data_IF_626478543707
#
_entry.id   IF_626478543707
#
_cell.length_a   1.000
_cell.length_b   1.000
_cell.length_c   1.000
_cell.angle_alpha   90.00
_cell.angle_beta   90.00
_cell.angle_gamma   90.00
#
_symmetry.space_group_name_H-M   'P 1'
#
loop_
_entity.id
_entity.type
_entity.pdbx_description
1 polymer ?
#
# COMPACT_ATOMS: atom_id res chain seq x y z
N UNK A 1 -0.84 49.93 54.05
CA UNK A 1 0.34 49.49 53.43
C UNK A 1 0.38 50.08 52.08
N UNK A 2 1.72 51.03 51.49
CA UNK A 2 1.86 51.33 50.58
C UNK A 2 2.59 50.67 49.73
N UNK A 3 1.84 50.13 48.38
CA UNK A 3 2.40 49.26 47.36
C UNK A 3 3.31 50.54 46.41
N UNK A 4 4.68 50.66 47.01
CA UNK A 4 5.64 50.95 46.32
C UNK A 4 5.87 50.04 44.73
N UNK A 5 4.95 50.93 43.45
CA UNK A 5 4.77 50.55 42.18
C UNK A 5 6.54 50.39 41.46
N UNK A 6 6.85 48.81 40.98
CA UNK A 6 8.49 48.68 41.44
C UNK A 6 8.46 49.29 39.72
N UNK A 7 9.08 50.48 39.85
CA UNK A 7 9.10 51.25 38.44
C UNK A 7 10.32 50.32 38.09
N UNK A 8 10.03 50.18 36.28
CA UNK A 8 11.31 49.62 36.00
C UNK A 8 12.40 50.47 35.82
N UNK A 9 13.89 49.66 35.61
CA UNK A 9 15.07 50.66 35.94
C UNK A 9 16.13 50.04 34.54
N UNK A 10 16.19 51.22 33.84
CA UNK A 10 17.05 51.25 33.19
C UNK A 10 18.75 51.51 33.28
N UNK A 11 19.47 50.80 32.93
CA UNK A 11 21.20 51.24 32.90
C UNK A 11 21.69 50.92 31.45
N UNK A 12 22.10 52.37 30.97
CA UNK A 12 22.61 52.42 29.77
C UNK A 12 23.07 53.58 29.23
N UNK A 13 23.32 53.93 28.23
CA UNK A 13 23.50 55.31 27.74
C UNK A 13 21.65 56.16 27.33
N UNK A 14 22.01 57.02 27.43
CA UNK A 14 21.16 58.13 27.40
C UNK A 14 21.63 59.39 26.32
N UNK A 15 20.44 60.14 25.84
CA UNK A 15 20.67 60.95 24.90
C UNK A 15 19.55 62.34 24.96
N UNK A 16 19.71 63.46 25.56
CA UNK A 16 18.46 64.09 25.67
C UNK A 16 17.47 63.49 26.84
N UNK A 17 17.62 62.88 27.78
CA UNK A 17 17.06 62.01 28.55
C UNK A 17 16.15 61.26 28.49
N UNK A 18 16.19 60.28 26.69
CA UNK A 18 16.04 59.46 26.15
C UNK A 18 16.53 58.48 25.96
N UNK A 19 16.71 56.69 26.52
CA UNK A 19 17.57 56.01 26.23
C UNK A 19 18.19 55.65 24.65
N UNK A 20 19.25 56.06 24.23
CA UNK A 20 20.09 55.79 23.36
C UNK A 20 21.25 54.87 23.33
N UNK A 21 21.60 54.69 22.45
CA UNK A 21 22.77 53.65 22.44
C UNK A 21 22.44 51.99 23.10
N UNK A 22 23.75 51.32 23.51
CA UNK A 22 23.49 50.50 24.41
C UNK A 22 22.98 50.42 25.66
N UNK A 23 21.62 49.13 26.43
CA UNK A 23 21.19 49.31 27.10
C UNK A 23 20.66 48.19 28.17
N UNK A 24 20.51 48.10 28.72
CA UNK A 24 19.39 46.99 29.54
C UNK A 24 18.19 47.77 30.37
N UNK A 25 17.05 47.34 30.19
CA UNK A 25 15.61 48.10 30.40
C UNK A 25 15.10 46.38 31.39
N UNK A 26 15.11 46.45 33.19
CA UNK A 26 14.77 45.47 33.84
C UNK A 26 13.07 45.75 34.25
N UNK A 27 12.31 45.49 33.19
CA UNK A 27 10.91 45.64 33.70
C UNK A 27 10.21 46.13 35.31
N UNK A 28 8.92 46.09 35.64
CA UNK A 28 8.78 46.03 36.69
C UNK A 28 8.78 44.44 37.30
N UNK A 29 8.02 44.01 36.68
CA UNK A 29 8.03 42.01 36.60
C UNK A 29 9.76 42.09 36.93
N UNK A 30 10.49 41.39 37.73
CA UNK A 30 11.53 40.70 38.04
C UNK A 30 11.79 40.04 36.50
N UNK A 31 11.24 39.09 36.29
CA UNK A 31 11.17 38.34 35.01
C UNK A 31 11.54 39.10 34.07
N UNK A 32 10.88 40.17 33.39
CA UNK A 32 11.29 40.35 31.98
C UNK A 32 12.42 41.57 31.62
N UNK A 33 13.11 41.03 30.84
CA UNK A 33 14.43 41.90 30.77
C UNK A 33 14.47 42.48 29.57
N UNK A 34 14.80 43.45 28.61
CA UNK A 34 15.60 43.64 27.88
C UNK A 34 16.48 44.38 27.68
N UNK A 35 17.83 43.37 26.72
CA UNK A 35 19.35 44.15 26.84
C UNK A 35 19.54 44.15 25.17
N UNK A 36 19.21 45.44 24.49
CA UNK A 36 20.35 45.62 23.27
C UNK A 36 20.13 47.27 22.99
N UNK A 37 19.74 47.41 21.78
CA UNK A 37 20.39 48.75 21.24
C UNK A 37 18.53 49.85 21.67
N UNK A 38 19.07 51.30 21.74
CA UNK A 38 17.86 51.86 21.93
C UNK A 38 18.27 53.20 20.64
N UNK A 39 17.04 53.41 20.20
CA UNK A 39 16.92 54.61 20.30
C UNK A 39 15.85 55.99 19.87
N UNK A 40 16.18 56.89 20.45
CA UNK A 40 14.97 58.01 21.27
C UNK A 40 14.21 57.25 22.00
N UNK A 41 14.65 56.32 23.15
CA UNK A 41 13.30 55.82 23.81
C UNK A 41 12.80 54.43 23.58
N UNK A 42 13.16 54.03 22.15
CA UNK A 42 12.63 52.84 21.66
C UNK A 42 13.78 51.86 22.19
N UNK A 43 13.16 50.16 21.88
CA UNK A 43 14.12 49.30 21.06
C UNK A 43 14.31 49.58 19.88
N UNK A 44 15.43 49.23 19.19
CA UNK A 44 15.85 49.70 18.08
C UNK A 44 17.10 48.71 17.72
N UNK A 45 17.12 47.73 16.44
CA UNK A 45 18.34 47.29 15.91
C UNK A 45 18.39 45.80 16.68
N UNK A 46 19.75 45.54 17.54
CA UNK A 46 19.77 43.91 17.51
C UNK A 46 19.29 44.25 19.31
N UNK A 47 18.44 43.10 19.97
CA UNK A 47 18.38 43.05 21.01
C UNK A 47 17.94 41.91 21.61
N UNK A 48 17.90 41.21 22.85
CA UNK A 48 17.35 40.15 23.48
C UNK A 48 16.35 40.41 24.30
N UNK A 49 15.22 40.11 24.50
CA UNK A 49 14.07 39.84 25.50
C UNK A 49 13.91 39.24 26.07
N UNK A 50 13.79 39.15 27.52
CA UNK A 50 13.91 37.81 27.81
C UNK A 50 12.16 37.70 28.63
N UNK A 51 11.50 36.54 28.63
CA UNK A 51 10.10 37.01 29.15
C UNK A 51 10.19 35.87 30.52
N UNK A 52 8.75 36.52 31.36
CA UNK A 52 8.55 35.50 32.60
C UNK A 52 8.46 34.27 32.96
N UNK A 53 7.96 33.55 31.99
CA UNK A 53 8.03 31.72 31.37
C UNK A 53 9.68 31.35 31.20
N UNK A 54 10.90 32.00 30.88
CA UNK A 54 11.99 31.65 30.32
C UNK A 54 12.15 31.40 28.87
N UNK A 55 11.45 32.06 28.81
CA UNK A 55 11.05 32.25 26.95
C UNK A 55 11.76 33.34 26.94
N UNK A 56 12.89 33.04 25.39
CA UNK A 56 13.57 34.35 24.80
C UNK A 56 13.42 34.84 23.35
N UNK A 57 13.49 36.06 23.09
CA UNK A 57 13.49 36.26 21.98
C UNK A 57 14.90 37.31 21.68
N UNK A 58 15.69 36.65 20.59
CA UNK A 58 17.14 37.49 20.21
C UNK A 58 16.76 37.91 18.62
N UNK A 59 16.86 39.04 18.97
CA UNK A 59 16.93 39.42 17.22
C UNK A 59 16.99 40.99 17.03
N UNK A 60 16.23 41.50 15.75
CA UNK A 60 16.24 43.07 15.62
C UNK A 60 14.61 43.34 16.04
N UNK A 61 15.28 44.93 16.38
CA UNK A 61 13.95 45.42 16.56
C UNK A 61 13.53 46.42 15.88
N UNK A 62 12.40 47.37 15.44
CA UNK A 62 12.26 48.49 14.90
C UNK A 62 11.12 49.05 15.45
N UNK A 63 11.48 50.06 16.48
CA UNK A 63 10.23 51.01 16.80
C UNK A 63 9.37 50.45 18.25
N UNK A 64 10.38 49.46 18.90
CA UNK A 64 9.85 48.34 20.35
C UNK A 64 9.59 47.33 19.89
N UNK A 65 8.73 46.96 18.73
CA UNK A 65 8.39 46.03 17.94
C UNK A 65 9.17 44.58 17.31
N UNK A 66 9.29 43.40 17.49
CA UNK A 66 9.95 42.51 17.02
C UNK A 66 9.58 42.37 15.63
N UNK A 67 11.09 42.83 14.63
CA UNK A 67 10.62 42.81 13.07
C UNK A 67 12.32 42.57 12.67
N UNK A 68 12.25 41.33 11.55
CA UNK A 68 13.37 41.28 10.79
C UNK A 68 13.58 40.17 11.31
N UNK A 69 15.16 39.58 11.42
CA UNK A 69 15.71 38.33 11.41
C UNK A 69 16.11 38.31 13.10
N UNK A 70 15.50 37.12 13.34
CA UNK A 70 15.76 36.71 15.33
C UNK A 70 15.76 34.95 15.34
N UNK A 71 15.77 35.01 16.49
CA UNK A 71 15.72 34.12 17.33
C UNK A 71 14.80 33.87 18.51
N UNK A 72 13.62 33.08 18.55
CA UNK A 72 12.85 32.97 19.70
C UNK A 72 12.59 31.30 20.30
N UNK A 73 13.17 31.28 21.44
CA UNK A 73 12.79 29.86 22.38
C UNK A 73 11.65 29.92 23.47
N UNK A 74 10.54 29.34 23.36
CA UNK A 74 9.33 28.86 23.76
C UNK A 74 10.02 27.82 24.82
N UNK A 75 10.25 28.35 26.25
CA UNK A 75 10.50 27.51 27.24
C UNK A 75 9.33 26.73 27.57
N UNK A 76 7.65 26.70 27.59
CA UNK A 76 7.11 25.62 27.60
C UNK A 76 6.78 24.71 26.83
N UNK A 77 7.31 24.85 25.64
CA UNK A 77 7.10 23.81 24.45
C UNK A 77 8.27 23.01 24.15
N UNK A 78 9.46 23.89 24.48
CA UNK A 78 10.76 23.82 23.98
C UNK A 78 11.41 23.70 22.66
N UNK A 79 9.62 24.49 21.93
CA UNK A 79 10.26 24.97 20.49
C UNK A 79 11.33 26.19 20.19
N UNK A 80 12.20 25.88 19.16
CA UNK A 80 12.92 26.93 19.01
C UNK A 80 12.75 27.47 17.30
N UNK A 81 12.61 28.96 16.83
CA UNK A 81 12.13 29.37 16.01
C UNK A 81 13.26 30.03 15.58
N UNK A 82 14.22 30.28 14.22
CA UNK A 82 14.92 31.24 13.85
C UNK A 82 14.45 31.62 12.78
N UNK A 83 14.65 32.85 12.13
CA UNK A 83 14.10 33.32 10.89
C UNK A 83 14.00 34.48 10.95
N UNK A 84 12.27 35.05 9.84
CA UNK A 84 12.03 36.15 9.93
C UNK A 84 10.94 36.34 10.81
N UNK A 85 10.58 37.86 11.43
CA UNK A 85 9.72 38.27 11.80
C UNK A 85 8.98 39.71 11.70
N UNK A 86 8.05 39.63 11.67
CA UNK A 86 7.01 40.81 11.16
C UNK A 86 6.06 41.25 12.31
N UNK A 87 5.78 41.85 12.79
CA UNK A 87 4.91 42.60 14.72
C UNK A 87 5.30 41.25 15.79
N UNK A 88 6.46 40.67 15.68
CA UNK A 88 6.47 39.51 16.61
C UNK A 88 5.62 38.49 16.35
N UNK A 89 5.27 38.06 15.20
CA UNK A 89 4.68 36.89 14.34
C UNK A 89 5.93 36.39 13.73
N UNK A 90 5.99 34.94 13.29
CA UNK A 90 6.84 34.39 12.67
C UNK A 90 6.12 34.65 11.21
N UNK A 91 6.56 35.12 10.24
CA UNK A 91 6.42 35.71 9.03
C UNK A 91 7.36 35.72 7.67
N UNK A 92 7.72 35.37 6.72
CA UNK A 92 8.80 34.97 5.76
C UNK A 92 9.48 33.57 5.60
N UNK A 93 10.52 33.39 5.54
CA UNK A 93 11.33 31.74 5.40
C UNK A 93 11.95 32.11 7.17
N UNK A 94 11.98 30.69 7.42
CA UNK A 94 12.66 30.17 8.99
C UNK A 94 12.66 28.90 9.00
N UNK A 95 12.97 28.36 10.44
CA UNK A 95 13.46 27.32 10.53
C UNK A 95 12.87 27.28 12.30
N UNK A 96 11.81 26.34 12.81
CA UNK A 96 11.09 25.91 12.99
C UNK A 96 11.39 24.80 14.06
N UNK A 97 12.16 24.65 15.00
CA UNK A 97 12.22 22.85 15.61
C UNK A 97 11.33 22.85 17.02
N UNK A 98 10.64 21.75 16.64
CA UNK A 98 9.85 21.11 17.98
C UNK A 98 10.51 20.90 18.93
N UNK A 99 9.78 21.07 20.21
CA UNK A 99 10.62 20.06 21.22
C UNK A 99 10.20 18.47 21.47
N UNK A 100 9.45 17.97 20.61
CA UNK A 100 9.59 16.50 20.43
C UNK A 100 10.51 16.33 19.34
N UNK A 101 11.19 16.49 18.77
CA UNK A 101 12.35 16.48 17.75
C UNK A 101 11.93 17.16 16.25
N UNK A 102 10.71 17.38 15.80
CA UNK A 102 10.36 17.28 14.76
C UNK A 102 11.11 18.91 13.90
N UNK A 103 11.36 18.91 12.77
CA UNK A 103 11.77 20.34 12.30
C UNK A 103 10.77 21.07 10.89
N UNK A 104 10.68 21.82 11.27
CA UNK A 104 9.73 22.95 9.86
C UNK A 104 10.84 23.60 8.92
N UNK A 105 11.37 23.70 8.08
CA UNK A 105 11.85 24.63 7.35
C UNK A 105 11.54 25.29 6.15
N UNK A 106 10.79 26.32 6.39
CA UNK A 106 10.00 27.09 4.68
C UNK A 106 9.58 28.30 5.39
N UNK A 107 8.32 28.66 4.62
CA UNK A 107 7.60 29.44 4.69
C UNK A 107 6.86 29.86 5.68
N UNK A 108 6.43 30.84 6.31
CA UNK A 108 5.31 31.52 7.29
C UNK A 108 5.11 31.95 7.12
N UNK A 109 3.99 32.67 7.42
CA UNK A 109 2.95 33.32 7.40
C UNK A 109 1.77 33.87 8.57
N UNK A 110 2.62 34.77 9.57
CA UNK A 110 1.75 34.90 10.99
C UNK A 110 1.18 33.61 11.83
N UNK A 111 2.56 33.03 11.76
CA UNK A 111 2.64 31.97 12.80
C UNK A 111 2.57 30.60 11.94
N UNK A 112 1.78 30.81 10.65
CA UNK A 112 1.45 29.24 10.65
C UNK A 112 2.33 28.97 9.09
N UNK A 113 2.82 27.66 8.64
CA UNK A 113 3.56 27.29 7.31
C UNK A 113 2.80 27.65 6.20
N UNK A 114 3.17 28.02 5.35
CA UNK A 114 2.31 28.50 4.66
C UNK A 114 3.40 28.77 3.24
N UNK A 115 2.99 28.54 1.71
CA UNK A 115 3.86 28.23 0.48
C UNK A 115 4.61 27.40 0.61
N UNK A 116 6.08 26.76 0.18
CA UNK A 116 6.85 25.86 0.30
C UNK A 116 7.86 25.81 1.56
N UNK A 117 7.72 24.86 2.10
CA UNK A 117 8.59 24.11 3.20
C UNK A 117 8.57 22.40 3.07
N UNK A 118 9.96 22.33 4.03
CA UNK A 118 10.31 21.19 4.21
C UNK A 118 10.02 20.46 5.99
N UNK A 119 9.41 19.45 6.34
CA UNK A 119 8.96 18.93 7.02
C UNK A 119 9.69 17.81 7.57
N UNK A 120 10.31 17.65 8.52
CA UNK A 120 11.39 16.47 8.99
C UNK A 120 10.22 15.94 10.45
N UNK A 121 9.93 14.93 10.57
CA UNK A 121 9.79 14.20 12.06
C UNK A 121 10.62 13.65 12.67
N UNK A 122 10.53 13.05 14.05
CA UNK A 122 11.62 12.61 14.37
C UNK A 122 11.54 11.02 14.39
N UNK A 123 10.74 10.26 13.69
CA UNK A 123 10.59 9.02 13.11
C UNK A 123 11.76 9.19 11.64
N UNK A 124 12.02 10.10 11.16
CA UNK A 124 12.60 10.52 9.74
C UNK A 124 11.44 10.28 8.47
N UNK A 125 10.44 10.59 9.00
CA UNK A 125 9.40 10.46 7.82
C UNK A 125 10.05 12.46 7.37
N UNK A 126 10.23 12.50 5.76
CA UNK A 126 10.26 13.78 5.47
C UNK A 126 8.83 14.03 4.63
N UNK A 127 8.54 15.16 4.57
CA UNK A 127 7.60 16.21 3.46
C UNK A 127 8.24 17.14 2.99
N UNK A 128 8.25 17.62 1.43
CA UNK A 128 8.99 18.46 1.01
C UNK A 128 7.62 19.09 -0.03
N UNK A 129 7.24 20.14 0.17
CA UNK A 129 6.13 20.70 -0.89
C UNK A 129 5.39 21.48 -0.33
N UNK A 130 4.41 22.71 -0.73
CA UNK A 130 3.25 23.43 -0.61
C UNK A 130 2.50 23.24 0.58
N UNK A 131 2.51 24.28 1.66
CA UNK A 131 1.33 24.19 2.79
C UNK A 131 0.37 25.57 2.68
N UNK A 132 -0.36 24.87 3.30
CA UNK A 132 -1.49 26.06 3.81
C UNK A 132 -2.17 25.79 4.78
N UNK A 133 -2.21 26.79 5.86
CA UNK A 133 -2.15 27.00 7.17
C UNK A 133 -1.79 25.73 7.99
N UNK A 134 -0.55 25.55 8.44
CA UNK A 134 0.02 24.19 8.64
C UNK A 134 -0.46 22.89 8.13
N UNK A 135 -1.06 23.07 6.97
CA UNK A 135 -1.41 21.37 6.25
C UNK A 135 -0.88 21.37 5.01
N UNK A 136 -0.38 20.57 4.32
CA UNK A 136 0.11 20.02 3.39
C UNK A 136 -0.78 19.82 2.33
N UNK A 137 -0.47 20.58 1.47
CA UNK A 137 -1.45 20.92 0.59
C UNK A 137 -0.58 21.71 -1.21
N UNK A 138 -1.20 21.59 -2.12
CA UNK A 138 -1.03 21.39 -3.69
C UNK A 138 -0.11 20.38 -3.89
N UNK A 139 1.06 20.22 -4.25
CA UNK A 139 2.04 19.63 -5.08
C UNK A 139 3.12 19.48 -3.44
N UNK A 140 3.53 17.98 -3.60
CA UNK A 140 4.91 17.73 -2.41
C UNK A 140 5.10 16.21 -2.35
N UNK A 141 5.77 16.09 -1.70
CA UNK A 141 6.69 14.64 -1.92
C UNK A 141 6.69 13.74 -0.24
N UNK A 142 6.41 13.10 -0.10
CA UNK A 142 6.48 12.53 1.51
C UNK A 142 7.47 10.86 1.12
N UNK A 143 8.46 11.12 1.68
CA UNK A 143 9.03 9.99 2.29
C UNK A 143 8.79 9.31 3.44
N UNK A 144 8.27 8.33 3.33
CA UNK A 144 7.74 7.57 4.98
C UNK A 144 9.10 6.70 5.67
N UNK A 145 9.08 6.05 6.87
CA UNK A 145 9.91 5.39 7.44
C UNK A 145 10.02 4.11 7.08
N UNK A 146 9.52 3.82 6.22
CA UNK A 146 9.93 2.25 5.37
C UNK A 146 10.62 2.49 3.77
N UNK A 147 10.61 4.08 3.94
CA UNK A 147 11.40 4.20 2.55
C UNK A 147 10.45 4.75 1.22
N UNK A 148 9.09 4.24 1.56
CA UNK A 148 7.96 4.66 0.24
C UNK A 148 8.05 5.90 0.17
N UNK A 149 7.70 6.63 -1.12
CA UNK A 149 7.58 7.49 -1.48
C UNK A 149 6.51 8.01 -2.23
N UNK A 150 5.91 9.03 -1.67
CA UNK A 150 4.37 9.49 -2.74
C UNK A 150 4.74 10.82 -3.19
N UNK A 151 4.67 10.99 -4.51
CA UNK A 151 4.89 12.57 -4.94
C UNK A 151 3.32 12.78 -5.71
N UNK A 152 2.98 13.83 -5.71
CA UNK A 152 1.72 13.94 -6.08
C UNK A 152 0.92 15.11 -5.70
N UNK A 153 -0.49 15.27 -5.80
CA UNK A 153 -1.37 16.17 -5.26
C UNK A 153 -1.82 15.74 -3.69
N UNK A 154 -1.50 17.09 -2.93
CA UNK A 154 -2.25 17.06 -1.64
C UNK A 154 -3.31 18.21 -1.28
N UNK A 155 -4.39 17.21 -0.82
CA UNK A 155 -5.23 18.76 0.04
C UNK A 155 -5.17 18.36 1.65
N UNK A 156 -5.09 19.31 2.76
CA UNK A 156 -5.49 19.17 3.61
C UNK A 156 -4.80 18.41 4.14
N UNK A 157 -3.58 17.81 4.20
CA UNK A 157 -2.92 16.54 4.97
C UNK A 157 -3.31 15.51 3.90
N UNK A 158 -3.90 15.05 3.05
CA UNK A 158 -4.08 13.98 2.29
C UNK A 158 -3.78 13.61 1.19
N UNK A 159 -3.33 12.90 1.08
CA UNK A 159 -3.25 12.87 -0.92
C UNK A 159 -4.72 13.20 -1.70
N UNK A 160 -4.51 13.50 -2.71
CA UNK A 160 -5.21 13.80 -3.56
C UNK A 160 -5.03 14.08 -4.74
N UNK A 161 -5.83 14.01 -5.70
CA UNK A 161 -5.97 14.69 -7.41
C UNK A 161 -4.94 13.55 -8.18
N UNK A 162 -3.84 13.83 -8.82
CA UNK A 162 -2.97 12.73 -9.38
C UNK A 162 -1.55 12.47 -8.50
N UNK A 163 -1.22 11.42 -8.40
CA UNK A 163 0.22 10.78 -7.84
C UNK A 163 0.96 9.47 -7.96
N UNK A 164 1.89 9.71 -7.62
CA UNK A 164 2.88 8.60 -7.76
C UNK A 164 3.00 8.18 -6.49
N UNK A 165 2.88 6.61 -6.07
CA UNK A 165 3.60 5.83 -5.31
C UNK A 165 4.87 4.92 -5.53
N UNK A 166 5.73 4.90 -4.49
CA UNK A 166 7.06 4.01 -5.17
C UNK A 166 7.56 3.13 -3.65
N UNK A 167 7.59 1.90 -4.40
CA UNK A 167 8.18 1.63 -3.23
C UNK A 167 10.12 1.98 -2.17
N UNK A 168 10.49 2.28 -1.17
CA UNK A 168 11.33 2.73 -0.77
C UNK A 168 12.69 1.91 -1.21
N UNK A 169 12.91 0.97 -1.32
CA UNK A 169 14.15 -0.48 -1.87
C UNK A 169 14.44 0.11 -3.19
N UNK A 170 14.15 -0.10 -3.71
CA UNK A 170 13.99 -0.34 -5.44
C UNK A 170 13.68 0.69 -6.42
N UNK A 171 12.65 1.64 -5.58
CA UNK A 171 12.27 2.67 -6.65
C UNK A 171 10.75 2.03 -7.13
N UNK A 172 10.35 0.64 -7.29
CA UNK A 172 9.07 0.42 -8.22
C UNK A 172 8.28 0.83 -8.23
N UNK A 173 6.98 0.78 -9.36
CA UNK A 173 5.92 1.81 -9.33
C UNK A 173 5.31 0.77 -8.06
N UNK A 174 4.35 1.16 -7.32
CA UNK A 174 2.63 0.56 -6.50
C UNK A 174 1.79 1.36 -6.79
N UNK A 175 2.21 2.83 -7.34
CA UNK A 175 0.62 2.85 -7.66
C UNK A 175 0.92 4.25 -8.43
N UNK A 176 0.27 4.64 -9.86
CA UNK A 176 0.26 5.65 -10.28
C UNK A 176 -1.04 6.25 -10.99
N UNK A 177 -1.61 7.30 -10.53
CA UNK A 177 -3.19 7.40 -10.59
C UNK A 177 -4.09 8.38 -9.69
N UNK A 178 -4.60 8.89 -9.78
CA UNK A 178 -6.07 9.72 -9.25
C UNK A 178 -6.04 9.14 -7.60
N UNK A 179 -5.94 9.79 -6.74
CA UNK A 179 -6.26 9.66 -5.49
C UNK A 179 -7.40 10.78 -4.73
N UNK A 180 -7.96 10.39 -4.40
CA UNK A 180 -9.15 10.51 -2.86
C UNK A 180 -9.55 10.04 -1.93
N UNK A 181 -8.76 11.85 -1.18
CA UNK A 181 -8.86 11.04 0.74
C UNK A 181 -7.76 10.26 0.93
N UNK A 182 -6.60 9.93 0.35
CA UNK A 182 -5.23 8.84 0.86
C UNK A 182 -5.74 8.06 0.45
N UNK A 183 -6.92 7.30 -0.56
CA UNK A 183 -7.52 5.96 -0.88
C UNK A 183 -7.59 6.51 -2.70
N UNK A 184 -6.40 5.48 -3.24
CA UNK A 184 -6.02 4.87 -4.49
C UNK A 184 -7.90 4.83 -5.44
N UNK A 185 -8.16 6.18 -6.19
CA UNK A 185 -9.95 6.25 -6.48
C UNK A 185 -9.23 6.96 -8.00
N UNK A 186 -10.37 6.30 -8.92
CA UNK A 186 -10.40 6.29 -10.15
C UNK A 186 -9.52 6.12 -10.99
N UNK A 187 -8.89 6.84 -12.42
CA UNK A 187 -7.47 5.56 -13.49
C UNK A 187 -6.78 6.00 -12.76
N UNK A 188 -5.85 4.67 -13.02
CA UNK A 188 -4.64 4.44 -12.23
C UNK A 188 -4.13 2.95 -12.81
N UNK A 189 -2.65 3.02 -12.61
CA UNK A 189 -1.91 1.81 -12.73
C UNK A 189 -1.36 0.86 -11.26
N UNK A 190 -1.49 -0.07 -10.91
CA UNK A 190 -1.24 -0.21 -10.03
C UNK A 190 0.00 -1.61 -9.77
N UNK A 191 1.20 -2.06 -9.44
CA UNK A 191 2.14 -3.06 -9.45
C UNK A 191 2.55 -3.78 -8.39
N UNK A 192 2.90 -4.79 -8.32
CA UNK A 192 3.53 -5.64 -7.19
C UNK A 192 5.18 -5.58 -8.01
N UNK A 193 6.30 -5.05 -7.70
CA UNK A 193 7.70 -5.13 -8.33
C UNK A 193 7.06 -5.38 -9.69
N UNK A 194 7.74 -6.14 -10.32
CA UNK A 194 8.18 -6.14 -12.33
C UNK A 194 7.00 -7.32 -12.85
N UNK A 195 6.44 -8.01 -11.33
CA UNK A 195 5.62 -9.14 -11.89
C UNK A 195 4.53 -9.00 -12.11
N UNK A 196 3.98 -8.34 -11.61
CA UNK A 196 2.41 -7.88 -11.51
C UNK A 196 2.03 -6.29 -12.04
N UNK A 197 1.22 -5.99 -12.72
CA UNK A 197 -0.05 -5.04 -13.02
C UNK A 197 -1.09 -5.04 -13.11
N UNK A 198 -1.66 -4.48 -12.80
CA UNK A 198 -2.96 -3.33 -13.08
C UNK A 198 -2.97 -2.24 -13.77
N UNK A 199 -3.29 -2.84 -15.03
CA UNK A 199 -2.92 -1.18 -15.49
C UNK A 199 -4.17 -0.46 -16.02
N UNK A 200 -4.30 1.02 -16.14
CA UNK A 200 -5.15 2.11 -16.44
C UNK A 200 -6.83 1.27 -16.44
N UNK A 201 -6.63 1.50 -15.00
CA UNK A 201 -8.54 0.29 -14.43
C UNK A 201 -8.52 1.53 -13.54
N UNK A 202 -10.13 1.35 -13.48
CA UNK A 202 -10.82 2.52 -12.43
C UNK A 202 -10.70 1.74 -11.38
N UNK A 203 -10.51 2.18 -10.20
CA UNK A 203 -9.90 2.28 -9.09
C UNK A 203 -11.55 3.05 -8.07
N UNK A 204 -11.82 2.12 -6.91
CA UNK A 204 -13.14 3.18 -6.30
C UNK A 204 -12.48 2.61 -5.00
N UNK A 205 -11.66 3.53 -4.57
CA UNK A 205 -11.35 3.15 -2.96
C UNK A 205 -10.38 1.97 -2.29
N UNK A 206 -9.42 2.27 -3.29
CA UNK A 206 -8.02 1.32 -3.55
C UNK A 206 -8.80 -0.40 -4.04
N UNK A 207 -9.58 -0.47 -4.67
CA UNK A 207 -10.20 -1.82 -5.17
C UNK A 207 -10.67 -1.72 -6.83
N UNK A 208 -10.36 -2.26 -7.18
CA UNK A 208 -10.53 -2.46 -8.88
C UNK A 208 -12.36 -2.24 -8.84
N UNK A 209 -12.95 -2.00 -10.16
CA UNK A 209 -14.38 -1.92 -10.29
C UNK A 209 -14.50 -3.27 -10.48
N UNK A 210 -15.59 -3.81 -10.35
CA UNK A 210 -15.86 -5.05 -10.28
C UNK A 210 -15.14 -5.93 -9.43
N UNK A 211 -14.64 -5.97 -8.00
CA UNK A 211 -13.68 -6.36 -7.19
C UNK A 211 -14.81 -7.24 -6.41
N UNK A 212 -14.66 -8.45 -6.13
CA UNK A 212 -13.97 -9.63 -6.06
C UNK A 212 -13.72 -10.11 -7.34
N UNK A 213 -12.72 -10.63 -8.18
CA UNK A 213 -12.56 -11.33 -9.55
C UNK A 213 -12.61 -13.02 -9.30
N UNK A 214 -13.37 -13.70 -10.26
CA UNK A 214 -12.78 -14.88 -10.07
C UNK A 214 -11.97 -15.45 -11.33
N UNK A 215 -11.82 -17.11 -11.07
CA UNK A 215 -11.10 -17.60 -11.82
C UNK A 215 -12.39 -18.10 -13.05
N UNK A 216 -12.22 -18.10 -14.18
CA UNK A 216 -13.40 -18.56 -15.60
C UNK A 216 -12.77 -19.62 -16.19
N UNK A 217 -13.09 -20.86 -16.41
CA UNK A 217 -12.55 -21.52 -17.73
C UNK A 217 -13.50 -21.35 -18.98
N UNK A 218 -12.80 -21.24 -19.93
CA UNK A 218 -13.65 -21.07 -21.27
C UNK A 218 -14.91 -20.42 -21.27
N UNK A 219 -15.43 -19.79 -21.51
CA UNK A 219 -17.26 -19.48 -21.47
C UNK A 219 -17.95 -20.39 -21.78
N UNK A 220 -17.81 -21.28 -22.79
CA UNK A 220 -18.10 -22.60 -23.46
C UNK A 220 -17.77 -23.74 -22.85
N UNK A 221 -18.34 -24.09 -21.79
CA UNK A 221 -19.03 -25.68 -21.48
C UNK A 221 -18.27 -26.52 -20.88
N UNK A 222 -17.23 -26.23 -19.54
CA UNK A 222 -17.13 -27.17 -19.20
C UNK A 222 -17.15 -27.85 -18.07
N UNK A 223 -18.68 -28.32 -17.47
CA UNK A 223 -18.56 -29.50 -16.51
C UNK A 223 -17.56 -30.22 -15.85
N UNK A 224 -17.15 -30.85 -17.10
CA UNK A 224 -15.55 -31.86 -16.86
C UNK A 224 -15.68 -31.75 -18.53
N UNK A 225 -14.01 -31.95 -18.05
CA UNK A 225 -13.09 -31.64 -19.16
C UNK A 225 -12.53 -32.97 -19.76
N UNK A 226 -12.76 -33.46 -21.11
CA UNK A 226 -11.98 -34.58 -21.41
C UNK A 226 -11.06 -34.41 -21.79
N UNK A 227 -10.09 -35.46 -21.98
CA UNK A 227 -8.61 -35.49 -22.06
C UNK A 227 -8.79 -36.61 -22.94
N UNK A 228 -7.51 -36.32 -24.16
CA UNK A 228 -7.55 -37.35 -25.64
C UNK A 228 -5.59 -37.47 -25.41
N UNK A 229 -5.23 -38.34 -26.29
CA UNK A 229 -4.04 -38.34 -26.43
C UNK A 229 -3.16 -36.97 -27.41
N UNK A 230 -4.60 -36.36 -28.23
CA UNK A 230 -3.87 -35.45 -28.69
C UNK A 230 -3.70 -33.50 -27.66
N UNK A 231 -3.09 -33.29 -27.53
CA UNK A 231 -2.95 -32.34 -26.90
C UNK A 231 -4.10 -30.90 -27.01
N UNK A 232 -4.43 -30.47 -25.92
CA UNK A 232 -5.07 -29.13 -25.76
C UNK A 232 -4.36 -28.20 -25.24
N UNK A 233 -5.34 -27.49 -24.95
CA UNK A 233 -4.75 -26.04 -24.56
C UNK A 233 -5.97 -25.08 -23.26
N UNK A 234 -5.91 -25.53 -22.22
CA UNK A 234 -6.33 -24.80 -20.86
C UNK A 234 -6.42 -23.66 -20.70
N UNK A 235 -7.58 -22.71 -21.01
CA UNK A 235 -7.46 -21.31 -21.20
C UNK A 235 -8.37 -21.04 -19.73
N UNK A 236 -7.55 -20.18 -18.62
CA UNK A 236 -8.39 -19.48 -17.68
C UNK A 236 -8.32 -18.00 -17.64
N UNK A 237 -9.84 -17.57 -17.58
CA UNK A 237 -9.91 -16.03 -17.87
C UNK A 237 -10.15 -15.57 -16.69
N UNK A 238 -9.49 -14.56 -15.83
CA UNK A 238 -9.38 -13.28 -14.97
C UNK A 238 -11.23 -12.50 -15.12
N UNK A 239 -12.12 -12.87 -14.52
CA UNK A 239 -13.63 -11.75 -14.72
C UNK A 239 -14.13 -11.63 -13.88
N UNK A 240 -14.66 -10.33 -14.18
CA UNK A 240 -15.52 -9.61 -13.20
C UNK A 240 -16.68 -10.90 -12.29
N UNK A 241 -16.72 -10.49 -10.97
CA UNK A 241 -17.81 -11.14 -10.13
C UNK A 241 -19.03 -10.39 -9.83
N UNK A 242 -19.25 -9.31 -11.35
CA UNK A 242 -20.55 -8.99 -10.95
C UNK A 242 -21.86 -9.65 -11.43
N UNK A 243 -22.55 -9.41 -11.21
CA UNK A 243 -24.06 -10.33 -11.94
C UNK A 243 -24.07 -10.34 -13.40
N UNK A 244 -23.75 -11.18 -13.83
CA UNK A 244 -24.44 -11.49 -15.46
C UNK A 244 -23.58 -11.30 -16.75
N UNK A 245 -22.05 -10.70 -16.34
CA UNK A 245 -21.02 -10.20 -16.93
C UNK A 245 -19.85 -10.79 -16.72
N UNK A 246 -19.51 -12.37 -17.27
CA UNK A 246 -18.38 -13.21 -17.32
C UNK A 246 -17.26 -11.93 -18.28
N UNK A 247 -16.92 -10.68 -17.97
CA UNK A 247 -16.14 -9.70 -18.70
C UNK A 247 -14.80 -10.11 -18.11
N UNK A 248 -13.87 -10.54 -19.18
CA UNK A 248 -12.32 -10.65 -18.98
C UNK A 248 -11.84 -9.25 -18.70
N UNK A 249 -10.91 -9.30 -17.30
CA UNK A 249 -10.34 -8.19 -16.43
C UNK A 249 -9.09 -8.36 -17.22
N UNK A 250 -9.03 -7.59 -18.63
CA UNK A 250 -7.84 -7.15 -19.42
C UNK A 250 -6.64 -6.59 -18.49
N UNK A 251 -7.18 -5.35 -17.92
CA UNK A 251 -5.99 -4.39 -16.80
C UNK A 251 -5.35 -5.78 -16.04
N UNK A 252 -5.91 -7.12 -15.81
CA UNK A 252 -4.87 -7.92 -14.88
C UNK A 252 -3.62 -8.79 -15.18
N UNK A 253 -2.15 -8.35 -15.25
CA UNK A 253 -1.43 -8.80 -16.03
C UNK A 253 -0.44 -9.13 -14.86
N UNK A 254 0.65 -10.62 -14.97
CA UNK A 254 1.17 -11.01 -14.34
C UNK A 254 0.51 -11.79 -12.99
N UNK A 255 -0.93 -11.84 -12.94
CA UNK A 255 -1.24 -13.02 -11.55
C UNK A 255 -0.73 -13.75 -12.23
N UNK A 256 -0.09 -14.97 -11.20
CA UNK A 256 0.25 -16.49 -11.36
C UNK A 256 -0.67 -17.21 -11.17
N UNK A 257 -1.29 -18.25 -12.02
CA UNK A 257 -2.23 -19.12 -11.72
C UNK A 257 -1.25 -20.63 -11.87
N UNK A 258 -1.93 -21.45 -11.32
CA UNK A 258 -0.81 -22.46 -10.55
C UNK A 258 -2.89 -23.74 -10.89
N UNK A 259 -2.22 -25.08 -12.11
CA UNK A 259 -2.69 -26.35 -12.37
C UNK A 259 -2.15 -27.34 -11.71
N UNK A 260 -2.64 -27.80 -10.38
CA UNK A 260 -2.50 -29.23 -10.41
C UNK A 260 -3.66 -29.91 -10.22
N UNK A 261 -3.24 -31.20 -10.37
CA UNK A 261 -3.97 -32.51 -10.20
C UNK A 261 -4.32 -32.86 -9.36
N UNK A 262 -5.36 -33.48 -8.92
CA UNK A 262 -5.47 -34.63 -7.56
C UNK A 262 -6.79 -35.60 -8.19
N UNK A 263 -6.57 -36.76 -7.33
CA UNK A 263 -7.48 -37.67 -7.10
C UNK A 263 -8.41 -37.14 -5.64
N UNK A 264 -9.70 -37.81 -6.24
CA UNK A 264 -10.63 -37.56 -4.71
C UNK A 264 -10.54 -38.54 -4.22
N UNK A 265 -10.76 -38.49 -2.82
CA UNK A 265 -10.25 -39.70 -1.51
C UNK A 265 -11.47 -39.49 -0.56
N UNK A 266 -11.94 -40.74 0.09
CA UNK A 266 -12.71 -41.23 1.12
C UNK A 266 -11.83 -41.02 2.17
N UNK A 267 -10.77 -41.72 1.93
CA UNK A 267 -9.98 -41.46 3.04
C UNK A 267 -8.41 -40.68 2.81
N UNK A 268 -8.93 -39.65 3.47
CA UNK A 268 -8.19 -38.28 3.68
C UNK A 268 -6.61 -38.74 4.33
N UNK A 269 -5.32 -38.52 4.16
CA UNK A 269 -4.00 -38.40 4.72
C UNK A 269 -3.66 -37.41 5.32
N UNK A 270 -2.87 -36.92 5.51
CA UNK A 270 -2.46 -35.26 6.21
C UNK A 270 -1.99 -34.96 5.37
N UNK A 271 -1.80 -35.19 3.78
CA UNK A 271 -1.31 -34.10 2.94
C UNK A 271 -2.07 -34.38 1.51
N UNK A 272 -3.69 -34.82 2.64
CA UNK A 272 -5.06 -34.71 1.20
C UNK A 272 -5.56 -32.88 1.29
N UNK A 273 -5.74 -32.67 0.15
CA UNK A 273 -6.83 -31.31 -0.03
C UNK A 273 -7.71 -31.21 0.50
N UNK A 274 -8.80 -30.66 1.80
CA UNK A 274 -9.89 -31.01 1.49
C UNK A 274 -10.60 -29.61 0.41
N UNK A 275 -11.56 -29.89 -0.02
CA UNK A 275 -12.05 -29.10 -0.57
C UNK A 275 -13.55 -28.50 -0.37
N UNK A 276 -14.05 -27.06 -0.68
CA UNK A 276 -15.22 -26.75 -0.63
C UNK A 276 -16.70 -27.52 -0.68
N UNK A 277 -16.36 -28.79 -1.41
CA UNK A 277 -17.71 -29.78 -1.78
C UNK A 277 -17.75 -30.53 -0.54
N UNK A 278 -16.76 -31.03 0.58
CA UNK A 278 -17.28 -32.02 1.31
C UNK A 278 -16.46 -33.19 1.11
N UNK A 279 -15.48 -33.40 0.07
CA UNK A 279 -14.64 -34.54 0.37
C UNK A 279 -12.78 -33.83 -0.20
N UNK A 280 -12.18 -35.11 -0.04
CA UNK A 280 -10.61 -34.55 0.36
C UNK A 280 -10.10 -35.06 -1.39
N UNK A 281 -9.09 -34.34 -1.88
CA UNK A 281 -8.10 -34.92 -2.84
C UNK A 281 -6.52 -35.12 -2.81
N UNK A 282 -6.13 -35.93 -3.12
CA UNK A 282 -4.59 -36.37 -3.11
C UNK A 282 -4.15 -35.77 -4.28
N UNK A 283 -3.32 -34.90 -4.27
CA UNK A 283 -2.69 -34.99 -5.00
C UNK A 283 -1.61 -35.91 -5.96
N UNK A 284 -1.26 -35.64 -7.27
CA UNK A 284 -0.82 -36.49 -8.02
C UNK A 284 -0.02 -35.96 -9.29
N UNK A 285 1.57 -36.90 -8.64
CA UNK A 285 2.40 -35.84 -9.42
C UNK A 285 2.38 -36.50 -10.48
N UNK A 286 2.86 -35.18 -11.16
CA UNK A 286 2.99 -35.77 -13.10
C UNK A 286 3.99 -36.48 -13.54
N UNK A 287 3.69 -36.95 -14.86
CA UNK A 287 4.46 -38.04 -15.30
C UNK A 287 5.98 -37.37 -15.89
N UNK A 288 6.72 -37.13 -15.59
CA UNK A 288 8.08 -37.00 -16.53
C UNK A 288 8.51 -37.66 -17.16
N UNK A 289 8.13 -37.37 -18.96
CA UNK A 289 8.97 -38.07 -19.70
C UNK A 289 9.59 -36.73 -20.03
N UNK A 290 11.24 -37.18 -19.64
CA UNK A 290 11.93 -36.03 -20.23
C UNK A 290 12.38 -35.87 -21.88
N UNK A 291 11.69 -34.70 -22.05
CA UNK A 291 11.98 -33.87 -23.18
C UNK A 291 12.79 -33.19 -23.13
N UNK A 292 14.48 -32.75 -23.38
CA UNK A 292 15.01 -31.84 -23.37
C UNK A 292 14.87 -30.51 -24.32
N UNK A 293 14.21 -29.67 -23.60
CA UNK A 293 14.69 -28.39 -24.51
C UNK A 293 13.76 -26.94 -23.83
N UNK A 294 14.63 -26.34 -23.17
CA UNK A 294 14.50 -24.75 -22.90
C UNK A 294 13.01 -24.21 -21.71
N UNK A 295 13.57 -24.90 -20.43
CA UNK A 295 13.35 -23.96 -19.22
C UNK A 295 14.05 -23.67 -18.09
N UNK A 296 15.03 -22.70 -18.99
CA UNK A 296 16.13 -22.20 -17.74
C UNK A 296 15.14 -20.87 -17.01
N UNK A 297 14.60 -20.15 -17.64
CA UNK A 297 13.65 -18.82 -17.00
C UNK A 297 13.14 -18.84 -15.88
N UNK A 298 12.91 -19.92 -15.08
CA UNK A 298 11.69 -20.22 -14.14
C UNK A 298 12.72 -20.15 -13.29
N UNK A 299 13.43 -21.00 -12.52
CA UNK A 299 14.32 -21.74 -11.38
C UNK A 299 14.89 -20.50 -10.85
N UNK A 300 15.29 -19.04 -11.70
CA UNK A 300 16.23 -18.09 -11.25
C UNK A 300 15.32 -17.11 -9.98
N UNK A 301 13.75 -17.56 -9.79
CA UNK A 301 12.79 -16.62 -9.12
C UNK A 301 12.48 -17.23 -7.81
N UNK A 302 12.88 -18.25 -7.08
CA UNK A 302 12.69 -18.45 -5.68
C UNK A 302 13.37 -18.73 -4.77
N UNK A 303 14.69 -18.14 -5.12
CA UNK A 303 16.07 -18.00 -4.16
C UNK A 303 16.22 -17.27 -3.05
N UNK A 304 15.19 -16.57 -2.81
CA UNK A 304 15.29 -15.37 -1.64
C UNK A 304 13.98 -15.15 -1.04
N UNK A 305 13.23 -16.08 -0.80
CA UNK A 305 12.28 -15.78 0.57
C UNK A 305 12.50 -17.17 1.72
N UNK A 306 13.23 -17.17 2.71
CA UNK A 306 13.62 -17.70 4.06
C UNK A 306 12.61 -18.12 4.61
N UNK A 307 11.56 -19.00 4.68
CA UNK A 307 10.38 -19.20 6.03
C UNK A 307 10.16 -20.71 5.78
N UNK A 308 10.22 -21.37 6.65
CA UNK A 308 10.16 -22.73 6.15
C UNK A 308 8.58 -23.12 6.23
N UNK A 309 8.14 -22.92 4.89
CA UNK A 309 7.28 -23.68 4.10
C UNK A 309 7.49 -24.95 3.54
N UNK A 310 6.61 -25.90 3.78
CA UNK A 310 6.58 -27.22 3.26
C UNK A 310 7.14 -26.83 1.38
N UNK A 311 8.47 -27.58 1.05
CA UNK A 311 8.93 -27.64 -0.42
C UNK A 311 8.02 -28.44 -0.70
N UNK A 312 6.70 -27.83 -1.54
CA UNK A 312 5.98 -28.54 -2.46
C UNK A 312 6.84 -28.77 -3.90
N UNK A 313 7.49 -29.73 -4.35
CA UNK A 313 8.08 -30.10 -5.32
C UNK A 313 7.25 -29.21 -6.81
N UNK A 314 8.50 -28.53 -7.49
CA UNK A 314 7.72 -27.77 -8.64
C UNK A 314 7.33 -28.40 -9.35
N UNK A 315 7.75 -29.76 -9.56
CA UNK A 315 7.26 -31.28 -10.63
C UNK A 315 6.02 -31.20 -10.77
N UNK A 316 4.99 -30.83 -9.63
CA UNK A 316 3.81 -31.83 -9.32
C UNK A 316 2.83 -30.44 -9.64
N UNK A 317 3.26 -29.43 -10.75
CA UNK A 317 2.25 -28.03 -10.67
C UNK A 317 2.31 -27.72 -11.93
N UNK A 318 2.20 -26.97 -12.99
CA UNK A 318 2.56 -26.05 -14.08
C UNK A 318 1.63 -24.66 -13.64
N UNK A 319 2.59 -23.92 -14.09
CA UNK A 319 2.31 -21.75 -13.72
C UNK A 319 2.21 -21.12 -14.84
N UNK A 320 1.32 -20.56 -14.80
CA UNK A 320 1.20 -19.51 -16.33
C UNK A 320 0.64 -18.65 -15.86
N UNK A 321 1.90 -17.25 -15.90
CA UNK A 321 1.68 -15.81 -15.78
C UNK A 321 0.05 -15.12 -16.15
N UNK A 322 -0.70 -14.57 -16.18
CA UNK A 322 -1.83 -13.87 -16.71
C UNK A 322 -1.35 -12.60 -17.67
N UNK A 323 -2.28 -12.96 -18.74
CA UNK A 323 -1.67 -11.89 -19.65
C UNK A 323 -3.27 -11.03 -20.09
N UNK A 324 -3.13 -9.73 -19.90
CA UNK A 324 -5.02 -8.98 -20.53
C UNK A 324 -5.66 -9.99 -19.82
N UNK A 325 -5.51 -10.58 -18.25
CA UNK A 325 -6.42 -11.18 -17.29
C UNK A 325 -6.72 -12.65 -18.12
N UNK A 326 -5.97 -13.52 -18.63
CA UNK A 326 -5.92 -14.63 -19.08
C UNK A 326 -4.54 -15.18 -19.31
N UNK A 327 -4.66 -16.57 -18.61
CA UNK A 327 -3.74 -17.77 -18.43
C UNK A 327 -3.84 -18.63 -19.12
N UNK A 328 -2.95 -19.58 -20.00
CA UNK A 328 -2.94 -20.57 -20.93
C UNK A 328 -1.73 -21.60 -20.04
N UNK A 329 -2.53 -23.01 -20.16
CA UNK A 329 -1.47 -24.13 -20.03
C UNK A 329 -1.94 -24.98 -21.01
N UNK A 330 -0.73 -25.40 -21.65
CA UNK A 330 0.12 -25.50 -23.05
C UNK A 330 -0.31 -27.43 -23.50
N UNK A 331 -0.72 -27.97 -23.76
CA UNK A 331 -0.13 -29.32 -23.62
C UNK A 331 -0.50 -30.54 -23.00
N UNK A 332 -1.25 -29.97 -22.70
CA UNK A 332 -2.71 -30.88 -22.20
C UNK A 332 -2.82 -32.40 -22.26
N UNK A 333 -2.66 -33.02 -22.32
CA UNK A 333 -3.13 -34.35 -22.68
C UNK A 333 -3.22 -35.65 -21.66
N UNK A 334 -3.58 -36.84 -22.37
CA UNK A 334 -3.32 -37.92 -21.19
C UNK A 334 -2.31 -38.42 -20.56
N UNK A 335 -1.33 -38.19 -22.03
CA UNK A 335 0.11 -38.89 -21.18
C UNK A 335 0.86 -37.71 -20.37
N UNK A 336 -0.01 -37.15 -19.92
CA UNK A 336 0.76 -35.93 -19.00
C UNK A 336 0.57 -36.60 -17.28
N UNK A 337 -0.44 -37.55 -17.58
CA UNK A 337 -1.02 -38.36 -16.26
C UNK A 337 -0.72 -39.97 -16.35
N UNK A 338 0.10 -40.07 -15.50
CA UNK A 338 0.29 -41.68 -14.59
C UNK A 338 -0.70 -42.78 -15.51
N UNK A 339 -0.29 -44.07 -16.06
CA UNK A 339 -1.06 -45.05 -16.28
C UNK A 339 -2.02 -45.20 -15.89
N UNK A 340 -2.30 -45.96 -14.19
CA UNK A 340 -2.62 -45.74 -13.05
C UNK A 340 -4.01 -45.31 -13.41
N UNK A 341 -4.44 -44.23 -13.57
CA UNK A 341 -5.06 -42.80 -13.53
C UNK A 341 -6.17 -43.07 -14.85
N UNK A 342 -5.58 -42.75 -15.94
CA UNK A 342 -6.27 -43.28 -17.14
C UNK A 342 -6.92 -44.26 -17.52
N UNK A 343 -7.61 -45.41 -16.70
CA UNK A 343 -7.50 -46.81 -16.49
C UNK A 343 -9.14 -46.38 -15.93
N UNK A 344 -9.60 -45.54 -15.16
CA UNK A 344 -10.70 -45.28 -14.29
C UNK A 344 -11.99 -44.51 -14.76
N UNK A 345 -12.08 -44.96 -15.30
CA UNK A 345 -13.42 -43.83 -16.32
C UNK A 345 -15.28 -44.61 -15.76
N UNK A 346 -15.67 -43.91 -14.94
CA UNK A 346 -16.58 -43.67 -14.48
C UNK A 346 -17.51 -42.37 -14.31
N UNK A 347 -18.41 -42.00 -14.98
CA UNK A 347 -18.93 -40.52 -15.14
C UNK A 347 -19.90 -40.23 -13.43
N UNK A 348 -19.33 -38.86 -12.68
CA UNK A 348 -19.82 -38.20 -12.20
C UNK A 348 -20.22 -37.11 -12.22
N UNK A 349 -21.42 -36.32 -12.38
CA UNK A 349 -21.67 -35.13 -12.93
C UNK A 349 -22.01 -34.39 -11.22
N UNK A 350 -21.29 -33.45 -11.47
CA UNK A 350 -21.14 -32.43 -10.77
C UNK A 350 -22.18 -31.46 -11.14
N UNK A 351 -23.21 -31.08 -9.93
CA UNK A 351 -24.08 -29.95 -10.41
C UNK A 351 -23.62 -28.78 -9.24
N UNK A 352 -23.24 -27.80 -10.50
CA UNK A 352 -22.98 -26.28 -9.89
C UNK A 352 -24.43 -26.04 -9.40
N UNK A 353 -24.08 -25.84 -7.78
CA UNK A 353 -25.34 -24.83 -6.83
C UNK A 353 -24.72 -23.88 -6.94
N UNK A 354 -25.23 -22.82 -7.50
CA UNK A 354 -25.01 -21.28 -7.25
C UNK A 354 -25.67 -20.67 -6.07
N UNK A 355 -24.46 -20.16 -5.23
CA UNK A 355 -25.14 -20.16 -3.56
C UNK A 355 -26.25 -18.93 -3.87
N UNK A 356 -27.18 -19.81 -2.82
CA UNK A 356 -28.47 -18.55 -2.00
C UNK A 356 -28.26 -19.06 -0.66
N UNK A 357 -28.58 -18.27 0.29
CA UNK A 357 -28.43 -18.08 1.37
C UNK A 357 -29.51 -19.13 2.22
N UNK A 358 -29.07 -19.23 3.40
CA UNK A 358 -29.83 -20.11 4.71
C UNK A 358 -31.20 -20.03 4.73
N UNK A 359 -31.83 -21.01 4.30
CA UNK A 359 -33.16 -21.23 4.91
C UNK A 359 -33.63 -22.50 5.42
N UNK A 360 -33.94 -22.55 6.94
CA UNK A 360 -34.20 -23.81 7.76
C UNK A 360 -35.04 -25.05 7.54
N UNK A 361 -35.02 -25.82 7.72
CA UNK A 361 -35.70 -26.61 8.28
C UNK A 361 -35.37 -28.34 6.75
N UNK A 362 -34.90 -29.34 7.99
CA UNK A 362 -35.33 -30.82 7.98
C UNK A 362 -36.27 -31.49 6.73
N UNK A 363 -34.95 -32.25 5.75
CA UNK A 363 -35.64 -33.93 5.84
C UNK A 363 -34.54 -34.37 5.22
N UNK A 364 -34.41 -35.31 6.28
CA UNK A 364 -33.27 -36.77 6.16
C UNK A 364 -33.31 -37.62 4.08
N UNK A 365 -33.04 -36.94 3.75
CA UNK A 365 -32.90 -38.36 2.70
C UNK A 365 -31.81 -39.00 2.82
N UNK A 366 -31.81 -40.90 2.61
CA UNK A 366 -30.82 -41.35 2.99
C UNK A 366 -30.15 -40.99 1.45
N UNK A 367 -28.56 -41.41 1.47
CA UNK A 367 -27.60 -41.19 0.77
C UNK A 367 -27.60 -42.36 0.05
N UNK A 368 -28.28 -43.29 -0.64
CA UNK A 368 -27.70 -44.35 -1.38
C UNK A 368 -26.28 -44.46 -1.93
N UNK A 369 -25.54 -45.16 -1.42
CA UNK A 369 -23.85 -45.05 -1.65
C UNK A 369 -23.88 -45.98 -3.08
N UNK A 370 -23.18 -44.97 -3.80
CA UNK A 370 -23.27 -45.26 -5.47
C UNK A 370 -21.23 -45.25 -5.23
N UNK A 371 -21.18 -46.20 -5.97
CA UNK A 371 -19.68 -47.17 -5.89
C UNK A 371 -18.50 -46.29 -6.35
N UNK A 372 -17.15 -46.36 -5.52
CA UNK A 372 -16.04 -45.41 -5.75
C UNK A 372 -15.63 -45.41 -7.06
N UNK A 373 -16.05 -44.52 -7.96
CA UNK A 373 -14.99 -44.25 -9.02
C UNK A 373 -14.13 -43.18 -8.65
N UNK A 374 -12.77 -43.54 -8.93
CA UNK A 374 -11.90 -42.55 -8.60
C UNK A 374 -12.09 -41.02 -9.64
N UNK A 375 -12.30 -40.17 -9.48
CA UNK A 375 -12.36 -38.85 -10.21
C UNK A 375 -11.40 -38.17 -9.95
N UNK A 376 -11.13 -37.82 -11.67
CA UNK A 376 -9.26 -36.76 -11.49
C UNK A 376 -10.26 -35.28 -11.49
N UNK A 377 -9.18 -35.04 -10.45
CA UNK A 377 -9.59 -33.21 -10.77
C UNK A 377 -8.82 -31.97 -10.94
N UNK A 378 -9.00 -31.28 -11.73
CA UNK A 378 -7.87 -29.86 -11.81
C UNK A 378 -8.19 -29.46 -10.75
N UNK A 379 -7.26 -29.17 -10.12
CA UNK A 379 -7.28 -27.55 -9.54
C UNK A 379 -6.21 -26.75 -9.68
N UNK A 380 -7.28 -25.58 -9.54
CA UNK A 380 -6.79 -24.08 -10.46
C UNK A 380 -6.78 -23.31 -9.22
N UNK A 381 -5.29 -22.71 -8.79
CA UNK A 381 -4.92 -21.84 -7.85
C UNK A 381 -4.39 -20.31 -8.06
N UNK A 382 -5.13 -19.25 -7.49
CA UNK A 382 -3.87 -18.15 -7.65
C UNK A 382 -2.60 -18.20 -6.66
N UNK A 383 -1.85 -18.08 -6.83
CA UNK A 383 -0.58 -18.24 -6.00
C UNK A 383 0.52 -17.29 -6.31
N UNK A 384 -0.17 -15.93 -6.82
CA UNK A 384 0.57 -14.56 -6.92
C UNK A 384 1.41 -13.84 -5.64
N UNK A 385 2.40 -13.73 -5.50
CA UNK A 385 2.82 -13.33 -4.13
C UNK A 385 3.20 -11.84 -4.60
N UNK A 386 3.57 -10.77 -3.51
CA UNK A 386 2.50 -11.13 -2.95
C UNK A 386 1.23 -10.56 -3.32
N UNK A 387 0.16 -10.88 -2.65
CA UNK A 387 -1.19 -11.31 -2.69
C UNK A 387 -1.73 -9.37 -3.18
N UNK A 388 -2.11 -9.98 -4.82
CA UNK A 388 -3.02 -8.44 -5.38
C UNK A 388 -3.73 -8.13 -4.42
N UNK A 389 -3.81 -6.77 -3.99
CA UNK A 389 -4.84 -5.72 -3.20
C UNK A 389 -5.66 -6.95 -2.37
N UNK A 390 -4.25 -7.74 -1.62
CA UNK A 390 -4.63 -8.09 -0.27
C UNK A 390 -5.77 -9.56 -0.33
N UNK A 391 -6.56 -10.20 -1.38
CA UNK A 391 -7.29 -11.64 -1.83
C UNK A 391 -6.93 -11.93 -2.74
N UNK A 392 -5.87 -13.31 -2.66
CA UNK A 392 -6.33 -13.77 -3.27
C UNK A 392 -7.71 -14.38 -4.16
N UNK A 393 -7.61 -15.47 -5.42
CA UNK A 393 -8.91 -15.24 -6.52
C UNK A 393 -9.23 -16.54 -5.68
N UNK A 394 -10.58 -17.30 -5.75
CA UNK A 394 -11.02 -18.03 -5.58
C UNK A 394 -10.57 -19.78 -6.02
N UNK A 395 -10.01 -20.69 -5.55
CA UNK A 395 -9.81 -22.35 -6.00
C UNK A 395 -10.93 -22.85 -6.59
N UNK A 396 -10.52 -22.89 -8.51
CA UNK A 396 -11.41 -23.46 -9.25
C UNK A 396 -11.18 -25.37 -9.31
N UNK A 397 -11.55 -26.13 -9.28
CA UNK A 397 -12.03 -27.49 -9.20
C UNK A 397 -12.77 -28.00 -10.51
N UNK A 398 -12.20 -28.49 -11.05
CA UNK A 398 -12.94 -29.33 -12.58
C UNK A 398 -12.58 -30.90 -12.77
N UNK A 399 -13.80 -31.23 -12.69
CA UNK A 399 -13.53 -32.88 -12.92
C UNK A 399 -12.97 -33.92 -14.42
N UNK A 400 -11.95 -34.06 -14.34
CA UNK A 400 -11.55 -34.56 -15.90
C UNK A 400 -11.88 -35.96 -15.99
N UNK A 401 -12.39 -36.36 -17.57
CA UNK A 401 -12.47 -38.08 -18.20
C UNK A 401 -11.35 -37.76 -18.97
N UNK A 402 -10.53 -39.10 -19.00
CA UNK A 402 -10.09 -39.72 -19.82
C UNK A 402 -10.92 -40.55 -21.17
N UNK A 403 -10.79 -40.01 -22.70
CA UNK A 403 -11.18 -41.07 -23.41
C UNK A 403 -10.19 -42.12 -23.88
N UNK A 404 -11.17 -43.21 -23.74
CA UNK A 404 -10.73 -44.45 -24.08
C UNK A 404 -10.93 -44.60 -25.56
N UNK A 405 -9.41 -44.36 -26.71
CA UNK A 405 -9.70 -44.53 -28.15
C UNK A 405 -10.00 -45.89 -28.45
N UNK A 406 -10.06 -46.77 -27.59
CA UNK A 406 -10.22 -48.48 -27.90
C UNK A 406 -11.72 -48.95 -28.57
N UNK A 407 -12.38 -48.08 -29.08
CA UNK A 407 -13.57 -48.75 -29.17
C UNK A 407 -13.73 -47.86 -30.81
N UNK A 408 -13.09 -48.45 -31.88
CA UNK A 408 -13.29 -48.04 -33.05
C UNK A 408 -12.47 -49.23 -33.96
N UNK A 409 -13.16 -50.39 -33.71
CA UNK A 409 -13.47 -52.06 -35.06
C UNK A 409 -15.01 -52.29 -35.16
#
# INVERSE_FOLDING_TARGET
MNGSELKGAFRGETRRSLRSGFGVYQYSNPFFRYEGTWHEGKKQGFGKLLFGDGSYYQGEFVDNEITGQGTRYFATSRNTYTGHFYYGEMDGHGRLRLGNGDCYEGNFKSNTFEGEGSYLSYDKQLYTGTWHKNRRHGQGEQTYTDGTRYSGDWIADKRHGFGKLTNGQDESLIYEGSWRNDLMHGEGTYSIGETYTYRNAMLINSYPTGWPFRLCIDKNKVSTLLLTENPITITIDIVDSSENNNNRVKADCGRLIRLRCGQRTDHPTSDSLPTPFGFHVNLVARSTKTSSSNDQSISELNEQSGSDEVKESIEDSMLAASDEGRAQFVGINSDTFPIHLRSSSSSVSISQSSTQQPASKSSRHKAEKSATSSSIIFIIDDVTYPIPFDKALDTVYIPVQFSNTNNSQ
#
